data_IF_217769195901
#
_entry.id   IF_217769195901
#
_cell.length_a   1.000
_cell.length_b   1.000
_cell.length_c   1.000
_cell.angle_alpha   90.00
_cell.angle_beta   90.00
_cell.angle_gamma   90.00
#
_symmetry.space_group_name_H-M   'P 1'
#
loop_
_entity.id
_entity.type
_entity.pdbx_description
1 polymer ?
#
# COMPACT_ATOMS: atom_id res chain seq x y z
N UNK A 1 2.03 -34.29 6.58
CA UNK A 1 1.41 -33.34 5.52
C UNK A 1 1.92 -33.61 4.04
N UNK A 2 1.64 -34.02 2.80
CA UNK A 2 2.23 -33.86 1.23
C UNK A 2 3.00 -32.63 1.25
N UNK A 3 3.88 -32.66 0.54
CA UNK A 3 4.85 -31.22 -0.08
C UNK A 3 4.06 -30.38 -0.70
N UNK A 4 3.14 -31.39 -1.20
CA UNK A 4 2.60 -30.41 -2.21
C UNK A 4 1.07 -29.40 -1.41
N UNK A 5 0.76 -29.93 -0.53
CA UNK A 5 0.00 -29.85 0.43
C UNK A 5 0.84 -28.10 0.89
N UNK A 6 1.85 -28.24 1.92
CA UNK A 6 3.17 -27.08 1.65
C UNK A 6 2.89 -26.01 1.02
N UNK A 7 3.17 -26.54 -0.43
CA UNK A 7 3.28 -25.38 -1.58
C UNK A 7 2.17 -24.62 -1.54
N UNK A 8 1.24 -25.27 -1.71
CA UNK A 8 0.22 -24.81 -2.31
C UNK A 8 -0.27 -23.96 -0.74
N UNK A 9 -0.52 -24.47 0.01
CA UNK A 9 -0.87 -23.54 1.18
C UNK A 9 0.14 -21.68 1.46
N UNK A 10 1.84 -22.20 1.17
CA UNK A 10 2.65 -21.59 0.84
C UNK A 10 2.47 -19.85 -0.60
N UNK A 11 2.32 -20.82 -1.83
CA UNK A 11 1.90 -19.73 -2.46
C UNK A 11 0.52 -19.05 -1.77
N UNK A 12 -0.47 -19.33 -1.11
CA UNK A 12 -1.76 -18.78 -1.03
C UNK A 12 -0.89 -17.69 -0.34
N UNK A 13 -0.55 -18.10 1.00
CA UNK A 13 0.01 -16.97 1.78
C UNK A 13 0.50 -15.45 0.74
N UNK A 14 1.27 -16.17 0.27
CA UNK A 14 1.96 -14.83 -0.99
C UNK A 14 1.02 -14.32 -1.35
N UNK A 15 -0.18 -14.98 -2.49
CA UNK A 15 -0.84 -14.34 -3.18
C UNK A 15 -1.63 -13.66 -2.28
N UNK A 16 -2.30 -14.15 -0.87
CA UNK A 16 -2.88 -13.28 0.04
C UNK A 16 -2.41 -11.71 0.76
N UNK A 17 -0.70 -11.90 0.76
CA UNK A 17 -0.14 -10.72 0.70
C UNK A 17 0.09 -9.67 -0.25
N UNK A 18 -0.31 -9.93 -1.80
CA UNK A 18 0.15 -9.24 -2.77
C UNK A 18 -1.16 -8.68 -3.00
N UNK A 19 -2.35 -9.46 -2.53
CA UNK A 19 -3.56 -9.50 -2.74
C UNK A 19 -3.91 -7.75 -1.58
N UNK A 20 -3.97 -8.15 -0.53
CA UNK A 20 -3.34 -6.93 0.74
C UNK A 20 -2.61 -5.98 0.02
N UNK A 21 -1.84 -5.68 0.21
CA UNK A 21 -0.86 -4.70 -0.68
C UNK A 21 -1.49 -3.57 -1.86
N UNK A 22 -2.40 -4.67 -2.64
CA UNK A 22 -2.68 -4.01 -3.78
C UNK A 22 -4.34 -3.35 -3.42
N UNK A 23 -4.96 -4.22 -2.37
CA UNK A 23 -5.93 -3.62 -1.80
C UNK A 23 -5.87 -2.23 -1.20
N UNK A 24 -4.64 -2.39 0.00
CA UNK A 24 -4.27 -0.90 0.43
C UNK A 24 -4.12 -0.17 -0.50
N UNK A 25 -3.26 -0.09 -1.67
CA UNK A 25 -2.75 0.81 -2.94
C UNK A 25 -4.06 1.35 -3.33
N UNK A 26 -5.18 0.43 -4.04
CA UNK A 26 -6.60 1.21 -4.08
C UNK A 26 -7.11 2.01 -3.49
N UNK A 27 -7.13 1.88 -2.08
CA UNK A 27 -7.65 3.07 -1.04
C UNK A 27 -6.96 3.79 -0.65
N UNK A 28 -5.77 3.91 -1.09
CA UNK A 28 -4.69 4.63 -1.00
C UNK A 28 -4.93 6.25 -1.68
N UNK A 29 -5.24 5.54 -2.88
CA UNK A 29 -5.03 6.24 -4.69
C UNK A 29 -6.81 6.92 -4.12
N UNK A 30 -8.07 6.40 -3.81
CA UNK A 30 -8.88 6.90 -3.61
C UNK A 30 -8.77 7.83 -2.79
N UNK A 31 -8.13 7.80 -1.66
CA UNK A 31 -8.40 8.92 -0.37
C UNK A 31 -7.64 10.04 -0.75
N UNK A 32 -6.32 9.74 -1.80
CA UNK A 32 -5.29 10.99 -2.33
C UNK A 32 -6.57 11.78 -3.43
N UNK A 33 -7.02 11.08 -3.69
CA UNK A 33 -7.94 12.13 -5.15
C UNK A 33 -9.07 12.56 -4.25
N UNK A 34 -9.77 12.24 -3.12
CA UNK A 34 -10.68 12.64 -2.50
C UNK A 34 -10.26 13.91 -1.38
N UNK A 35 -9.03 13.79 -1.07
CA UNK A 35 -8.35 14.91 -0.17
C UNK A 35 -7.83 16.00 -1.37
N UNK A 36 -7.44 15.58 -2.16
CA UNK A 36 -7.26 16.61 -3.32
C UNK A 36 -8.06 17.42 -3.41
N UNK A 37 -9.45 16.68 -4.30
CA UNK A 37 -10.50 17.36 -4.03
C UNK A 37 -11.25 18.25 -3.29
N UNK A 38 -10.96 17.85 -1.57
CA UNK A 38 -10.99 18.61 -0.72
C UNK A 38 -10.60 20.06 -0.62
N UNK A 39 -9.01 20.17 -0.64
CA UNK A 39 -8.10 21.32 -0.90
C UNK A 39 -9.07 22.27 -1.85
N UNK A 40 -9.28 21.71 -3.66
CA UNK A 40 -9.90 22.64 -4.10
C UNK A 40 -11.34 23.44 -3.21
N UNK A 41 -12.12 22.59 -2.29
CA UNK A 41 -13.20 22.80 -1.68
C UNK A 41 -13.06 23.79 -0.43
N UNK A 42 -12.32 23.66 0.34
CA UNK A 42 -11.67 24.29 1.35
C UNK A 42 -11.35 25.60 1.34
N UNK A 43 -11.43 27.16 0.80
CA UNK A 43 -10.91 27.79 0.70
C UNK A 43 -10.51 28.96 1.59
N UNK A 44 -11.78 28.62 3.14
CA UNK A 44 -11.43 29.53 3.97
C UNK A 44 -10.68 29.46 5.07
N UNK A 45 -9.90 30.53 5.40
CA UNK A 45 -9.01 30.60 6.24
C UNK A 45 -9.29 29.37 7.89
N UNK A 46 -10.18 29.73 8.12
CA UNK A 46 -10.90 28.47 8.72
C UNK A 46 -10.42 26.79 9.01
N UNK A 47 -10.64 26.37 8.07
CA UNK A 47 -9.94 24.91 7.51
C UNK A 47 -8.53 25.27 7.44
N UNK A 48 -7.66 25.91 7.59
CA UNK A 48 -6.39 25.53 7.33
C UNK A 48 -5.74 24.34 8.36
N UNK A 49 -5.81 24.12 9.49
CA UNK A 49 -5.78 23.46 9.97
C UNK A 49 -5.87 21.77 9.48
N UNK A 50 -7.30 21.50 8.72
CA UNK A 50 -7.97 20.48 8.37
C UNK A 50 -6.65 20.26 6.63
N UNK A 51 -6.48 21.63 6.02
CA UNK A 51 -5.82 21.26 4.85
C UNK A 51 -4.14 20.88 5.14
N UNK A 52 -4.02 21.26 6.19
CA UNK A 52 -2.41 20.92 6.77
C UNK A 52 -2.41 19.49 6.85
N UNK A 53 -3.47 19.04 7.70
CA UNK A 53 -3.74 17.52 7.84
C UNK A 53 -3.98 16.40 6.47
N UNK A 54 -4.01 17.20 5.61
CA UNK A 54 -4.65 16.69 4.47
C UNK A 54 -3.44 16.15 3.69
N UNK A 55 -2.98 17.82 3.38
CA UNK A 55 -1.32 17.91 2.77
C UNK A 55 -0.09 16.90 3.66
N UNK A 56 -0.13 17.00 4.85
CA UNK A 56 0.60 15.66 5.54
C UNK A 56 0.23 14.34 5.05
N UNK A 57 -1.13 13.79 4.90
CA UNK A 57 -1.57 12.94 4.67
C UNK A 57 -1.59 12.36 3.61
N UNK A 58 -1.31 13.19 2.22
CA UNK A 58 -1.09 12.78 1.11
C UNK A 58 0.28 12.73 0.64
N UNK A 59 1.37 13.32 1.32
CA UNK A 59 2.82 13.05 1.56
C UNK A 59 2.82 11.40 1.71
N UNK A 60 2.07 11.53 3.01
CA UNK A 60 2.24 10.15 3.39
C UNK A 60 1.97 8.74 2.65
N UNK A 61 0.88 8.71 1.98
CA UNK A 61 0.50 8.39 1.05
C UNK A 61 1.26 7.81 -0.20
N UNK A 62 2.04 9.04 -0.96
CA UNK A 62 2.91 9.34 -1.81
C UNK A 62 4.18 8.40 -0.92
N UNK A 63 4.89 9.33 0.04
CA UNK A 63 6.06 7.88 0.07
C UNK A 63 5.64 6.57 0.76
N UNK A 64 4.49 6.04 0.66
CA UNK A 64 4.06 4.68 1.19
C UNK A 64 3.89 3.36 -0.32
N UNK A 65 3.46 4.50 -1.13
CA UNK A 65 2.96 4.02 -2.59
C UNK A 65 4.33 3.87 -3.18
N UNK A 66 5.21 4.92 -3.09
CA UNK A 66 6.59 4.40 -3.54
C UNK A 66 7.34 3.60 -3.35
N UNK A 67 7.03 2.89 -1.38
CA UNK A 67 7.93 1.72 -0.98
C UNK A 67 7.25 0.12 -1.68
N UNK A 68 5.86 0.77 -2.25
CA UNK A 68 4.92 -0.57 -2.31
C UNK A 68 5.36 -1.28 -3.81
N UNK A 69 5.07 0.09 -5.08
CA UNK A 69 4.91 -0.01 -6.66
C UNK A 69 5.75 0.91 -6.64
N UNK A 70 7.00 0.37 -7.78
CA UNK A 70 8.08 1.33 -9.00
C UNK A 70 7.14 2.48 -9.64
N UNK A 71 7.29 3.18 -9.54
CA UNK A 71 6.92 4.36 -10.29
C UNK A 71 6.86 4.10 -11.91
N UNK A 72 5.87 4.42 -12.57
CA UNK A 72 5.88 4.17 -14.08
C UNK A 72 7.20 4.32 -14.68
N UNK A 73 8.13 3.48 -15.02
CA UNK A 73 9.16 3.54 -15.93
C UNK A 73 8.57 4.46 -17.03
N UNK A 74 9.69 5.39 -17.31
CA UNK A 74 9.39 6.13 -18.42
C UNK A 74 10.57 5.83 -19.88
N UNK A 75 11.08 5.16 -19.48
CA UNK A 75 12.12 4.54 -20.46
C UNK A 75 13.21 3.56 -19.88
N UNK A 76 13.69 3.04 -21.17
CA UNK A 76 14.45 1.64 -20.51
C UNK A 76 15.34 1.78 -19.98
N UNK A 77 15.97 3.07 -19.91
CA UNK A 77 17.14 3.03 -18.78
C UNK A 77 16.71 2.82 -17.30
N UNK A 78 15.57 3.22 -17.29
CA UNK A 78 14.71 3.60 -15.64
C UNK A 78 14.84 2.21 -14.90
N UNK A 79 14.58 0.70 -15.63
CA UNK A 79 14.83 -0.04 -15.40
C UNK A 79 16.14 -0.40 -14.64
N UNK A 80 16.74 0.33 -15.32
CA UNK A 80 18.40 -0.43 -14.81
C UNK A 80 18.95 0.74 -12.91
N UNK A 81 17.71 1.83 -13.14
CA UNK A 81 17.70 2.95 -11.95
C UNK A 81 17.28 2.66 -11.06
N UNK A 82 16.02 2.01 -10.95
CA UNK A 82 15.04 1.63 -9.92
C UNK A 82 15.15 0.52 -9.58
N UNK A 83 15.38 0.44 -8.33
CA UNK A 83 15.45 -1.04 -7.10
C UNK A 83 13.66 -1.45 -7.16
N UNK A 84 13.75 -2.64 -7.49
CA UNK A 84 12.36 -3.32 -7.35
C UNK A 84 11.44 -3.17 -5.80
N UNK A 85 10.22 -2.52 -6.17
CA UNK A 85 9.60 -2.02 -5.05
C UNK A 85 8.79 -3.69 -4.20
N UNK A 86 8.66 -3.42 -3.11
CA UNK A 86 7.66 -4.62 -2.67
C UNK A 86 6.67 -5.48 -3.43
N UNK A 87 6.18 -5.00 -4.09
CA UNK A 87 5.09 -5.67 -5.15
C UNK A 87 5.75 -6.46 -6.12
N UNK A 88 6.68 -6.10 -6.70
CA UNK A 88 7.63 -7.03 -7.45
C UNK A 88 8.67 -7.76 -7.20
N UNK A 89 8.93 -7.83 -5.80
CA UNK A 89 10.05 -8.63 -5.13
C UNK A 89 8.48 -10.15 -4.13
N UNK A 90 7.70 -9.74 -4.38
CA UNK A 90 6.69 -10.47 -4.06
C UNK A 90 6.44 -11.36 -5.38
N UNK A 91 5.72 -10.58 -6.11
CA UNK A 91 5.54 -11.39 -7.66
C UNK A 91 6.40 -12.15 -7.75
N UNK A 92 7.98 -11.71 -7.67
CA UNK A 92 9.75 -12.55 -8.20
C UNK A 92 9.20 -14.01 -7.07
N UNK A 93 9.19 -14.04 -5.84
CA UNK A 93 8.86 -14.76 -5.30
C UNK A 93 7.68 -16.37 -5.37
N UNK A 94 6.58 -15.83 -5.50
CA UNK A 94 5.50 -16.59 -6.21
C UNK A 94 5.94 -17.27 -7.08
N UNK A 95 6.38 -16.57 -8.46
CA UNK A 95 7.26 -17.23 -9.98
C UNK A 95 8.24 -18.01 -9.69
N UNK A 96 8.94 -18.11 -8.62
CA UNK A 96 9.87 -18.52 -8.24
C UNK A 96 9.72 -19.83 -7.42
N UNK A 97 8.57 -19.81 -6.75
CA UNK A 97 8.04 -21.08 -5.73
C UNK A 97 7.21 -21.68 -7.24
N UNK A 98 6.69 -21.00 -7.52
CA UNK A 98 5.44 -21.95 -8.76
C UNK A 98 6.33 -22.57 -9.91
N UNK A 99 7.41 -22.18 -10.19
CA UNK A 99 8.06 -22.93 -11.29
C UNK A 99 8.99 -23.78 -10.43
N UNK A 100 9.16 -23.94 -9.37
CA UNK A 100 10.08 -24.97 -8.66
C UNK A 100 9.12 -26.29 -8.38
N UNK A 101 10.05 -27.37 -8.59
CA UNK A 101 9.38 -28.56 -8.09
C UNK A 101 9.40 -28.92 -6.37
N UNK A 102 8.33 -29.23 -5.94
CA UNK A 102 8.72 -29.64 -4.23
C UNK A 102 9.96 -30.46 -3.98
N UNK A 103 10.62 -29.98 -2.72
CA UNK A 103 10.14 -28.94 -1.81
C UNK A 103 10.16 -27.72 -2.43
N UNK A 104 9.76 -27.21 -0.82
CA UNK A 104 10.22 -25.43 -0.84
C UNK A 104 11.22 -25.48 -0.12
N UNK A 105 11.81 -24.37 -0.99
CA UNK A 105 13.50 -24.10 -0.18
C UNK A 105 13.27 -23.58 1.10
N UNK A 106 14.41 -23.46 2.01
CA UNK A 106 14.63 -22.98 3.03
C UNK A 106 15.26 -21.16 2.70
N UNK A 107 15.82 -21.11 1.57
CA UNK A 107 16.13 -20.06 0.76
C UNK A 107 14.61 -18.80 0.33
N UNK A 108 13.65 -19.58 0.12
CA UNK A 108 11.97 -19.42 -0.24
C UNK A 108 11.58 -19.12 0.93
N UNK A 109 11.50 -19.21 2.21
CA UNK A 109 10.82 -19.52 3.10
C UNK A 109 11.26 -18.22 4.24
N UNK A 110 13.04 -17.98 3.91
CA UNK A 110 13.70 -16.55 4.32
C UNK A 110 13.01 -15.62 3.57
N UNK A 111 13.34 -15.37 2.45
CA UNK A 111 13.15 -14.42 1.97
C UNK A 111 11.31 -13.98 1.95
N UNK A 112 10.49 -15.20 2.47
CA UNK A 112 8.80 -14.56 2.63
C UNK A 112 8.59 -13.91 4.02
N UNK A 113 9.81 -14.68 4.88
CA UNK A 113 9.64 -13.76 5.88
C UNK A 113 10.32 -12.40 5.72
N UNK A 114 11.29 -12.06 5.26
CA UNK A 114 12.06 -10.93 4.77
C UNK A 114 10.95 -9.73 4.74
N UNK A 115 10.17 -10.18 3.16
CA UNK A 115 9.40 -9.44 2.56
C UNK A 115 8.03 -9.54 3.27
N UNK A 116 7.53 -10.48 4.02
CA UNK A 116 6.38 -10.24 4.99
C UNK A 116 6.76 -9.13 6.17
N UNK A 117 7.83 -8.85 6.85
CA UNK A 117 8.26 -7.99 7.59
C UNK A 117 8.45 -6.88 7.42
N UNK A 118 8.51 -6.63 6.27
CA UNK A 118 9.14 -5.14 5.36
C UNK A 118 7.09 -4.76 4.72
N UNK A 119 6.81 -5.49 4.66
CA UNK A 119 4.71 -5.08 4.51
C UNK A 119 4.36 -4.97 5.87
N UNK A 120 5.09 -5.77 6.92
CA UNK A 120 4.32 -4.99 8.07
C UNK A 120 4.86 -3.69 8.40
N UNK A 121 5.81 -3.35 8.02
CA UNK A 121 6.59 -2.23 8.02
C UNK A 121 5.98 -1.20 7.54
N UNK A 122 5.83 -1.13 6.55
CA UNK A 122 5.38 -0.67 5.41
C UNK A 122 3.46 0.05 5.65
N UNK A 123 2.95 -1.33 6.20
CA UNK A 123 1.34 -1.03 6.63
C UNK A 123 1.03 -0.26 7.82
N UNK A 124 2.04 -0.12 8.86
CA UNK A 124 2.16 1.12 9.54
C UNK A 124 2.01 2.23 9.31
N UNK A 125 2.77 3.05 7.90
CA UNK A 125 2.28 3.95 7.20
C UNK A 125 1.02 3.93 6.79
N UNK A 126 0.19 3.03 6.66
CA UNK A 126 -1.30 2.66 6.15
C UNK A 126 -2.09 3.22 6.82
N UNK A 127 -2.14 2.30 7.78
CA UNK A 127 -2.75 2.37 9.37
C UNK A 127 -2.48 3.91 10.15
N UNK A 128 -1.88 4.80 9.71
CA UNK A 128 -1.31 5.85 10.02
C UNK A 128 -2.32 7.30 9.20
N UNK A 129 -2.49 6.73 7.86
CA UNK A 129 -3.05 7.08 6.42
C UNK A 129 -4.72 6.77 7.10
N UNK A 130 -4.84 5.97 7.43
CA UNK A 130 -6.53 5.47 7.90
C UNK A 130 -6.95 6.46 9.17
N UNK A 131 -6.16 6.43 10.23
CA UNK A 131 -6.12 7.17 11.07
C UNK A 131 -6.37 8.89 10.98
N UNK A 132 -5.42 9.26 10.18
CA UNK A 132 -5.33 10.67 9.44
C UNK A 132 -6.93 10.86 8.86
N UNK A 133 -7.16 10.07 7.90
CA UNK A 133 -8.91 10.46 7.24
C UNK A 133 -9.79 10.33 8.20
N UNK A 134 -9.63 9.68 9.59
CA UNK A 134 -10.57 9.72 10.38
C UNK A 134 -10.74 10.80 11.28
N UNK A 135 -9.64 11.14 11.76
CA UNK A 135 -9.45 12.85 12.21
C UNK A 135 -9.81 13.53 11.52
N UNK A 136 -9.59 13.69 9.98
CA UNK A 136 -10.02 15.07 8.98
C UNK A 136 -11.78 14.52 8.78
N UNK A 137 -12.32 13.73 8.53
CA UNK A 137 -13.36 13.22 8.70
C UNK A 137 -14.75 13.84 9.64
N UNK A 138 -14.05 13.78 10.94
CA UNK A 138 -14.47 14.01 12.39
C UNK A 138 -14.63 15.56 12.29
N UNK A 139 -13.51 16.27 11.68
CA UNK A 139 -13.54 17.80 11.90
C UNK A 139 -14.50 18.58 10.72
N UNK A 140 -14.50 17.54 9.80
CA UNK A 140 -15.34 18.16 8.67
C UNK A 140 -16.93 17.76 9.05
N UNK A 141 -16.79 16.60 9.62
CA UNK A 141 -18.53 16.78 10.39
C UNK A 141 -19.07 17.62 11.52
N UNK A 142 -17.82 18.06 12.59
CA UNK A 142 -18.01 19.20 13.63
C UNK A 142 -18.27 20.71 12.50
N UNK A 143 -17.64 20.69 11.31
CA UNK A 143 -17.73 22.07 10.39
C UNK A 143 -18.66 21.95 9.64
N UNK A 144 -19.36 21.13 10.05
CA UNK A 144 -20.82 20.61 9.19
C UNK A 144 -20.36 20.85 7.28
N UNK A 145 -19.57 20.44 7.11
CA UNK A 145 -19.05 20.14 5.56
C UNK A 145 -19.13 18.14 5.40
N UNK A 146 -19.11 18.07 3.66
CA UNK A 146 -19.36 16.62 3.73
C UNK A 146 -17.96 16.09 3.75
N UNK A 147 -17.93 14.31 4.80
CA UNK A 147 -16.89 13.82 4.49
C UNK A 147 -16.45 12.96 3.58
N UNK A 148 -15.15 12.45 3.68
CA UNK A 148 -14.84 11.76 2.12
C UNK A 148 -14.31 10.12 2.79
N UNK A 149 -14.77 9.37 1.73
CA UNK A 149 -15.24 8.08 2.07
C UNK A 149 -13.72 7.15 1.87
N UNK A 150 -13.69 6.05 2.69
CA UNK A 150 -12.53 5.54 3.43
C UNK A 150 -11.80 4.29 2.06
N UNK A 151 -12.53 4.97 1.10
CA UNK A 151 -12.34 4.38 -0.03
C UNK A 151 -12.64 1.90 -0.14
N UNK A 152 -13.13 2.36 -0.85
CA UNK A 152 -13.75 0.75 -0.65
C UNK A 152 -14.68 0.24 0.06
N UNK A 153 -15.81 1.36 0.99
CA UNK A 153 -16.85 1.14 1.42
C UNK A 153 -18.08 1.57 0.43
#
# INVERSE_FOLDING_TARGET
MSHFTKKSDFMKNIHDDISDIYSSLRKMQSARDQLDDLESRLLDVKFSKILELSKRTIKLIDDTEFKLISPKQKTFQDVINFRNQLDAQFLDLLSKVDGNVPPITSGEMTRYKDLKLEWLKIKTGYDQIVSNIQDINTKLIESSVPFISRGGE
#
